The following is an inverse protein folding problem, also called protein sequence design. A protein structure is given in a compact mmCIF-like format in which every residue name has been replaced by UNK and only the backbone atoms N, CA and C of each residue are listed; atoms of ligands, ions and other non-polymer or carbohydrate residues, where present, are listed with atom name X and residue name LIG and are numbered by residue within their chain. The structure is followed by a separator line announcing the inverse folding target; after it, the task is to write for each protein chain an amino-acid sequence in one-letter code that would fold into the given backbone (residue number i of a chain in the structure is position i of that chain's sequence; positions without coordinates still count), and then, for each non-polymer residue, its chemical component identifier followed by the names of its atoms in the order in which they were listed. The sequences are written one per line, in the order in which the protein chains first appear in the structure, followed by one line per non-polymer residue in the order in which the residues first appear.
data_IF_674481789006
#
_entry.id   IF_674481789006
#
_cell.length_a   1.000
_cell.length_b   1.000
_cell.length_c   1.000
_cell.angle_alpha   90.00
_cell.angle_beta   90.00
_cell.angle_gamma   90.00
#
_symmetry.space_group_name_H-M   'P 1'
#
loop_
_entity.id
_entity.type
_entity.pdbx_description
1 polymer ?
#
# COMPACT_ATOMS: atom_id res chain seq x y z
N UNK A 1 24.40 -8.69 26.51
CA UNK A 1 24.01 -8.01 25.24
C UNK A 1 23.85 -6.39 25.41
N UNK A 2 23.67 -5.65 25.64
CA UNK A 2 23.05 -4.32 25.63
C UNK A 2 22.21 -4.01 24.67
N UNK A 3 20.81 -4.07 25.18
CA UNK A 3 19.80 -3.70 24.70
C UNK A 3 19.79 -2.16 24.02
N UNK A 4 20.09 -1.84 23.06
CA UNK A 4 19.97 -0.26 22.76
C UNK A 4 18.62 0.11 22.86
N UNK A 5 17.83 0.74 23.81
CA UNK A 5 16.53 1.32 23.76
C UNK A 5 16.64 2.46 22.82
N UNK A 6 15.54 2.16 21.67
CA UNK A 6 15.11 3.00 20.87
C UNK A 6 14.69 3.94 21.37
N UNK A 7 14.35 5.22 21.51
CA UNK A 7 13.65 6.00 22.24
C UNK A 7 12.71 7.08 20.98
N UNK A 8 11.75 6.68 20.84
CA UNK A 8 10.95 6.85 19.54
C UNK A 8 10.24 8.46 19.63
N UNK A 9 9.98 9.36 19.01
CA UNK A 9 9.85 11.08 19.37
C UNK A 9 8.43 11.01 19.71
N UNK A 10 7.99 11.16 20.71
CA UNK A 10 6.28 11.34 20.87
C UNK A 10 5.65 12.28 20.14
N UNK A 11 6.36 13.44 19.90
CA UNK A 11 6.04 14.84 18.98
C UNK A 11 7.41 15.64 18.71
N UNK A 12 6.97 16.59 17.79
CA UNK A 12 8.26 17.65 17.05
C UNK A 12 7.57 18.61 17.81
N UNK A 13 9.33 19.42 18.46
CA UNK A 13 8.80 21.04 18.51
C UNK A 13 9.53 21.90 17.11
N UNK A 14 9.56 23.02 17.55
CA UNK A 14 10.42 24.07 16.52
C UNK A 14 10.18 23.87 15.04
N UNK A 15 9.55 23.42 14.62
CA UNK A 15 9.28 23.26 13.23
C UNK A 15 9.57 24.58 12.42
N UNK A 16 8.88 25.62 12.91
CA UNK A 16 9.15 26.83 12.49
C UNK A 16 10.76 26.79 12.06
N UNK A 17 11.28 27.29 13.26
CA UNK A 17 12.85 27.16 13.16
C UNK A 17 13.48 26.06 11.81
N UNK A 18 13.10 24.86 11.74
CA UNK A 18 13.63 24.11 11.04
C UNK A 18 13.60 24.44 9.67
N UNK A 19 11.61 24.99 9.23
CA UNK A 19 11.77 25.21 7.75
C UNK A 19 12.68 26.71 7.51
N UNK A 20 12.38 27.34 8.28
CA UNK A 20 13.55 28.65 8.13
C UNK A 20 15.05 28.21 7.87
N UNK A 21 15.32 27.74 8.63
CA UNK A 21 16.78 26.75 8.28
C UNK A 21 16.99 25.93 7.20
N UNK A 22 16.20 25.23 6.52
CA UNK A 22 15.96 24.45 5.77
C UNK A 22 15.77 25.64 4.28
N UNK A 23 14.95 26.88 4.43
CA UNK A 23 15.32 27.36 3.47
C UNK A 23 16.31 28.34 3.03
N UNK A 24 17.29 28.21 4.29
CA UNK A 24 18.36 29.09 3.25
C UNK A 24 19.19 28.66 2.47
N UNK A 25 19.34 27.36 2.55
CA UNK A 25 20.06 26.64 1.51
C UNK A 25 19.60 25.44 0.60
N UNK A 26 18.14 25.40 0.66
CA UNK A 26 17.58 24.30 -0.06
C UNK A 26 16.68 24.74 -0.87
N UNK A 27 16.17 24.71 -2.65
CA UNK A 27 15.20 25.01 -3.20
C UNK A 27 14.38 24.06 -3.14
N UNK A 28 13.36 23.73 -3.02
CA UNK A 28 12.20 22.77 -3.16
C UNK A 28 10.70 23.61 -4.10
N UNK A 29 10.87 23.04 -5.25
CA UNK A 29 9.59 22.63 -6.35
C UNK A 29 8.52 21.37 -5.98
N UNK A 30 7.41 21.69 -6.16
CA UNK A 30 6.51 20.56 -6.34
C UNK A 30 5.94 20.11 -7.50
N UNK A 31 5.72 19.09 -7.91
CA UNK A 31 4.79 18.57 -8.69
C UNK A 31 3.55 19.32 -9.64
N UNK A 32 2.81 20.06 -8.72
CA UNK A 32 1.60 20.66 -8.91
C UNK A 32 1.73 22.15 -9.07
N UNK A 33 3.20 22.45 -8.83
CA UNK A 33 3.48 23.98 -9.32
C UNK A 33 4.49 24.11 -10.49
N UNK A 34 4.98 22.92 -11.16
CA UNK A 34 5.57 22.95 -12.32
C UNK A 34 5.20 21.91 -14.07
N UNK A 35 3.72 21.56 -12.68
CA UNK A 35 3.35 20.23 -13.90
C UNK A 35 1.98 20.13 -14.18
N UNK A 36 1.69 20.39 -15.24
CA UNK A 36 -0.46 20.73 -15.46
C UNK A 36 -0.31 19.09 -15.82
N UNK A 37 -1.20 18.15 -14.47
CA UNK A 37 -1.00 16.67 -14.24
C UNK A 37 -3.02 16.58 -13.91
N UNK A 38 -3.37 15.56 -14.72
CA UNK A 38 -4.94 15.47 -14.42
C UNK A 38 -5.01 15.15 -12.97
N UNK A 39 -6.68 15.32 -11.75
CA UNK A 39 -6.09 15.53 -10.61
C UNK A 39 -6.09 13.95 -10.40
N UNK A 40 -5.34 13.85 -8.96
CA UNK A 40 -5.82 12.28 -8.06
C UNK A 40 -7.19 12.43 -7.92
N UNK A 41 -7.88 11.26 -7.63
CA UNK A 41 -9.11 11.13 -6.76
C UNK A 41 -8.78 10.06 -5.88
N UNK A 42 -8.95 10.18 -4.72
CA UNK A 42 -8.86 9.12 -3.48
C UNK A 42 -10.35 8.60 -3.42
N UNK A 43 -10.76 7.11 -2.61
CA UNK A 43 -11.48 6.36 -2.51
C UNK A 43 -10.66 5.40 -1.62
N UNK A 44 -12.28 5.26 -0.52
CA UNK A 44 -12.13 4.04 0.16
C UNK A 44 -13.22 2.91 0.07
N UNK A 45 -12.67 1.68 0.06
CA UNK A 45 -14.16 0.54 0.03
C UNK A 45 -13.52 -0.30 1.20
N UNK A 46 -14.73 -0.22 1.80
CA UNK A 46 -15.17 -1.13 3.32
C UNK A 46 -15.12 -2.54 2.54
N UNK A 47 -14.47 -3.55 3.97
CA UNK A 47 -14.24 -4.36 3.33
C UNK A 47 -14.32 -5.39 4.79
N UNK A 48 -15.94 -6.22 5.01
CA UNK A 48 -16.23 -6.65 6.25
C UNK A 48 -15.39 -8.30 6.14
N UNK A 49 -14.23 -8.85 6.85
CA UNK A 49 -14.11 -10.22 7.22
C UNK A 49 -15.37 -10.98 7.35
N UNK A 50 -15.18 -11.65 6.67
CA UNK A 50 -16.13 -13.46 6.81
C UNK A 50 -15.99 -13.74 8.43
N UNK A 51 -16.98 -14.37 9.08
CA UNK A 51 -17.04 -15.03 10.08
C UNK A 51 -15.40 -15.58 10.22
N UNK A 52 -15.06 -16.60 10.03
CA UNK A 52 -13.96 -17.58 10.17
C UNK A 52 -12.86 -16.34 10.75
N UNK A 53 -12.53 -15.58 9.77
CA UNK A 53 -11.48 -14.30 9.75
C UNK A 53 -11.90 -13.54 11.01
N UNK A 54 -13.24 -12.98 11.42
CA UNK A 54 -13.31 -12.40 12.36
C UNK A 54 -13.37 -12.84 13.34
N UNK A 55 -13.72 -14.51 13.74
CA UNK A 55 -13.42 -14.73 15.03
C UNK A 55 -11.57 -14.77 15.24
N UNK A 56 -10.80 -15.37 14.18
CA UNK A 56 -9.68 -15.50 14.05
C UNK A 56 -9.24 -13.98 14.90
N UNK A 57 -9.52 -13.39 14.33
CA UNK A 57 -8.68 -11.32 14.26
C UNK A 57 -9.52 -10.88 15.37
N UNK A 58 -10.44 -11.62 15.87
CA UNK A 58 -10.78 -10.87 17.25
C UNK A 58 -10.20 -11.60 18.61
N UNK A 59 -9.88 -12.97 18.34
CA UNK A 59 -8.35 -13.30 19.49
C UNK A 59 -7.47 -13.29 19.09
N UNK A 60 -6.74 -13.10 18.01
CA UNK A 60 -5.52 -12.65 17.91
C UNK A 60 -5.08 -10.99 18.32
N UNK A 61 -6.25 -10.44 18.75
CA UNK A 61 -6.24 -8.70 18.75
C UNK A 61 -5.69 -9.16 20.00
N UNK A 62 -6.99 -9.47 20.65
CA UNK A 62 -6.94 -9.88 22.21
C UNK A 62 -5.40 -10.01 22.91
N UNK A 63 -5.23 -11.17 22.22
CA UNK A 63 -3.83 -11.22 22.90
C UNK A 63 -2.40 -10.35 22.46
N UNK A 64 -2.86 -9.77 20.91
CA UNK A 64 -1.75 -8.87 20.69
C UNK A 64 -1.83 -7.77 21.54
N UNK A 65 -3.11 -6.66 21.77
CA UNK A 65 -2.93 -6.25 22.83
C UNK A 65 -2.35 -6.38 24.36
N UNK A 66 -2.51 -7.34 24.86
CA UNK A 66 -2.19 -8.05 26.06
C UNK A 66 -0.28 -8.08 25.95
N UNK A 67 0.19 -8.68 24.50
CA UNK A 67 1.51 -8.56 24.58
C UNK A 67 1.87 -7.36 24.33
N UNK A 68 1.36 -5.91 23.82
CA UNK A 68 1.73 -4.89 23.56
C UNK A 68 1.96 -3.90 24.42
N UNK A 69 0.92 -4.11 25.65
CA UNK A 69 0.71 -3.60 26.75
C UNK A 69 1.90 -4.41 27.98
N UNK A 70 2.44 -5.24 28.09
CA UNK A 70 3.67 -5.97 27.95
C UNK A 70 4.59 -5.31 28.17
N UNK A 71 5.67 -4.54 28.97
CA UNK A 71 7.14 -3.76 28.45
C UNK A 71 8.21 -4.75 28.75
N UNK A 72 7.77 -6.07 29.12
CA UNK A 72 8.74 -6.77 29.56
C UNK A 72 9.22 -7.93 28.12
N UNK A 73 7.88 -7.53 26.94
CA UNK A 73 7.60 -8.31 25.76
C UNK A 73 9.12 -7.66 25.04
N UNK A 74 9.68 -8.19 24.01
CA UNK A 74 10.71 -7.40 23.03
C UNK A 74 9.34 -7.05 21.73
N UNK A 75 10.16 -5.81 21.10
CA UNK A 75 9.69 -5.60 19.90
C UNK A 75 9.70 -6.41 19.03
N UNK A 76 10.71 -7.03 18.69
CA UNK A 76 9.95 -8.49 17.36
C UNK A 76 8.76 -9.10 17.84
N UNK A 77 8.45 -9.26 19.27
CA UNK A 77 7.44 -10.15 19.24
C UNK A 77 5.99 -9.28 18.82
N UNK A 78 5.72 -7.63 19.65
CA UNK A 78 4.86 -6.85 19.11
C UNK A 78 4.73 -6.63 18.02
N UNK A 79 5.89 -6.56 16.84
CA UNK A 79 5.98 -6.36 15.55
C UNK A 79 5.39 -8.02 15.01
N UNK A 80 5.23 -8.94 15.16
CA UNK A 80 4.87 -10.06 15.14
C UNK A 80 3.32 -10.15 14.73
N UNK A 81 2.99 -10.36 16.01
CA UNK A 81 1.24 -9.64 16.72
C UNK A 81 0.47 -8.78 15.61
N UNK A 82 1.44 -7.47 15.11
CA UNK A 82 0.59 -6.70 14.30
C UNK A 82 0.40 -6.87 12.76
N UNK A 83 1.55 -7.72 12.63
CA UNK A 83 1.66 -8.44 11.40
C UNK A 83 0.71 -9.55 11.09
N UNK A 84 0.46 -9.99 12.08
CA UNK A 84 -0.45 -11.48 11.82
C UNK A 84 -1.64 -11.01 11.41
N UNK A 85 -2.14 -9.95 12.60
CA UNK A 85 -3.71 -8.98 12.41
C UNK A 85 -3.89 -8.75 10.79
N UNK A 86 -2.55 -8.06 10.98
CA UNK A 86 -2.70 -7.52 9.09
C UNK A 86 -2.38 -8.49 7.92
N UNK A 87 -1.98 -9.85 8.13
CA UNK A 87 -2.46 -10.64 7.23
C UNK A 87 -3.69 -11.41 7.31
N UNK A 88 -4.69 -11.63 8.38
CA UNK A 88 -5.76 -11.91 8.41
C UNK A 88 -6.77 -10.57 7.60
N UNK A 89 -6.47 -9.77 7.28
CA UNK A 89 -7.31 -8.62 6.85
C UNK A 89 -7.13 -9.00 5.56
N UNK A 90 -5.97 -9.52 5.02
CA UNK A 90 -5.29 -9.68 3.27
C UNK A 90 -6.28 -11.30 3.63
N UNK A 91 -6.23 -12.15 3.92
CA UNK A 91 -7.37 -13.35 3.53
C UNK A 91 -6.23 -14.52 4.03
N UNK A 92 -5.22 -14.60 4.95
CA UNK A 92 -4.31 -15.65 5.22
C UNK A 92 -3.92 -15.27 6.17
N UNK A 93 -2.99 -16.37 7.33
CA UNK A 93 -2.63 -16.28 8.13
C UNK A 93 -1.05 -17.18 8.10
N UNK A 94 0.41 -16.91 8.23
CA UNK A 94 1.32 -17.65 8.66
C UNK A 94 1.58 -18.23 9.80
N UNK A 95 1.53 -19.50 10.37
CA UNK A 95 1.56 -20.14 11.19
C UNK A 95 3.21 -19.58 12.16
N UNK A 96 3.70 -19.96 13.26
CA UNK A 96 4.87 -19.95 13.64
C UNK A 96 5.67 -20.78 13.22
N UNK A 97 5.19 -22.00 12.85
CA UNK A 97 5.81 -23.17 12.12
C UNK A 97 6.25 -22.86 10.45
N UNK A 98 5.79 -21.68 9.87
CA UNK A 98 6.05 -21.15 8.69
C UNK A 98 4.79 -21.58 7.55
N UNK A 99 4.03 -22.75 8.31
CA UNK A 99 2.54 -23.18 7.47
C UNK A 99 1.94 -21.56 7.12
N UNK A 100 1.14 -21.75 6.03
CA UNK A 100 0.09 -20.56 5.37
C UNK A 100 -1.47 -21.31 5.68
N UNK A 101 -1.86 -20.70 6.20
CA UNK A 101 -3.49 -21.07 6.16
C UNK A 101 -4.16 -19.60 5.38
N UNK A 102 -4.82 -19.77 4.74
CA UNK A 102 -5.49 -19.55 3.72
C UNK A 102 -7.05 -19.65 3.72
N UNK A 103 -7.43 -18.58 4.08
CA UNK A 103 -9.07 -18.07 4.30
C UNK A 103 -9.57 -18.38 3.20
N UNK A 104 -11.00 -19.54 2.96
CA UNK A 104 -11.54 -19.34 2.39
C UNK A 104 -12.45 -18.43 1.87
N UNK A 105 -13.17 -18.02 0.53
CA UNK A 105 -13.79 -16.85 0.24
C UNK A 105 -13.23 -15.67 0.73
N UNK A 106 -11.93 -15.04 1.04
CA UNK A 106 -11.54 -13.82 0.80
C UNK A 106 -12.44 -12.68 -0.08
N UNK A 107 -13.04 -11.83 1.39
CA UNK A 107 -13.96 -10.70 1.30
C UNK A 107 -12.94 -9.52 0.21
N UNK A 108 -11.62 -9.51 0.55
CA UNK A 108 -11.09 -8.60 -0.36
C UNK A 108 -10.61 -8.86 -1.81
N UNK A 109 -10.52 -9.83 -2.09
CA UNK A 109 -10.17 -10.64 -3.46
C UNK A 109 -12.02 -10.42 -3.94
N UNK A 110 -13.02 -10.52 -3.82
CA UNK A 110 -14.46 -10.49 -4.30
C UNK A 110 -14.63 -8.95 -4.57
N UNK A 111 -14.13 -8.14 -3.63
CA UNK A 111 -13.76 -6.35 -3.34
C UNK A 111 -13.65 -6.13 -4.66
N UNK A 112 -11.85 -6.58 -4.72
CA UNK A 112 -11.03 -6.53 -5.74
C UNK A 112 -12.17 -6.29 -6.87
N UNK A 113 -12.34 -7.82 -7.05
CA UNK A 113 -13.40 -8.07 -8.16
C UNK A 113 -14.32 -7.38 -8.75
N UNK A 114 -15.26 -6.93 -7.56
CA UNK A 114 -16.34 -5.88 -8.01
C UNK A 114 -15.65 -4.38 -8.36
N UNK A 115 -14.64 -4.33 -8.09
CA UNK A 115 -14.00 -2.45 -8.61
C UNK A 115 -13.61 -2.99 -9.85
N UNK A 116 -13.11 -4.26 -10.02
CA UNK A 116 -12.68 -4.24 -11.38
C UNK A 116 -13.94 -4.23 -12.72
N UNK A 117 -14.94 -4.36 -12.32
CA UNK A 117 -15.93 -4.49 -13.10
C UNK A 117 -16.56 -3.01 -13.19
N UNK A 118 -16.25 -2.42 -12.41
CA UNK A 118 -16.85 -0.93 -11.81
C UNK A 118 -16.27 0.19 -12.66
N UNK A 119 -14.76 -0.04 -12.60
CA UNK A 119 -13.66 0.80 -13.40
C UNK A 119 -13.26 0.33 -14.83
N UNK A 120 -13.06 1.17 -15.97
CA UNK A 120 -12.39 1.13 -17.21
C UNK A 120 -11.04 1.61 -17.00
N UNK A 121 -10.56 0.98 -18.06
CA UNK A 121 -9.05 1.01 -18.73
C UNK A 121 -8.52 -0.10 -17.82
N UNK A 122 -7.09 0.31 -17.42
CA UNK A 122 -5.79 -0.24 -17.23
C UNK A 122 -5.81 -0.02 -15.61
N UNK A 123 -5.22 -1.10 -15.33
CA UNK A 123 -5.36 -1.01 -13.16
C UNK A 123 -4.37 -1.41 -12.95
N UNK A 124 -3.20 -0.54 -12.17
CA UNK A 124 -2.55 -1.14 -11.00
C UNK A 124 -3.16 -1.79 -9.82
N UNK A 125 -2.46 -2.74 -9.50
CA UNK A 125 -2.82 -3.67 -8.25
C UNK A 125 -1.72 -3.79 -6.91
N UNK A 126 -2.19 -2.70 -6.15
CA UNK A 126 -0.66 -2.85 -5.34
C UNK A 126 -0.79 -3.62 -3.76
N UNK A 127 -0.11 -4.73 -3.67
CA UNK A 127 0.00 -5.60 -2.13
C UNK A 127 0.98 -5.65 -1.85
N UNK A 128 0.98 -6.14 -0.17
CA UNK A 128 2.12 -5.99 0.39
C UNK A 128 2.94 -6.88 0.07
N UNK A 129 2.07 -8.16 0.25
CA UNK A 129 2.42 -9.43 0.42
C UNK A 129 2.31 -10.58 -0.79
N UNK A 130 4.11 -11.21 -0.99
CA UNK A 130 4.01 -12.11 -2.54
C UNK A 130 2.64 -13.14 -2.38
N UNK A 131 2.16 -13.90 -1.04
CA UNK A 131 1.02 -14.59 -1.93
C UNK A 131 -0.56 -14.32 -2.26
N UNK A 132 -0.77 -12.75 -1.90
CA UNK A 132 -1.63 -12.03 -2.58
C UNK A 132 -1.41 -11.71 -3.84
N UNK A 133 -0.50 -11.04 -4.07
CA UNK A 133 -0.06 -10.65 -5.59
C UNK A 133 -0.08 -12.11 -6.30
N UNK A 134 0.48 -13.50 -5.95
CA UNK A 134 0.58 -14.51 -6.67
C UNK A 134 -1.05 -14.65 -6.76
N UNK A 135 -1.72 -14.75 -5.66
CA UNK A 135 -3.29 -15.03 -5.63
C UNK A 135 -4.26 -14.25 -6.77
N UNK A 136 -4.19 -13.06 -6.85
CA UNK A 136 -4.46 -11.84 -7.49
C UNK A 136 -4.33 -12.36 -8.99
N UNK A 137 -3.07 -12.49 -9.35
CA UNK A 137 -2.36 -12.72 -10.62
C UNK A 137 -3.32 -14.24 -11.11
N UNK A 138 -3.39 -15.15 -10.49
CA UNK A 138 -3.83 -16.27 -11.10
C UNK A 138 -5.19 -16.12 -11.03
N UNK A 139 -6.15 -15.59 -10.61
CA UNK A 139 -7.59 -15.39 -10.02
C UNK A 139 -7.55 -14.81 -11.53
N UNK A 140 -6.62 -13.19 -11.88
CA UNK A 140 -7.52 -12.46 -12.72
C UNK A 140 -6.71 -13.12 -13.89
N UNK A 141 -6.00 -14.14 -14.00
CA UNK A 141 -5.37 -14.97 -15.49
C UNK A 141 -6.59 -16.06 -15.85
N UNK A 142 -6.93 -16.16 -15.13
CA UNK A 142 -8.35 -17.25 -14.68
C UNK A 142 -9.31 -16.78 -15.20
N UNK A 143 -9.77 -15.57 -15.40
CA UNK A 143 -11.05 -14.76 -15.47
C UNK A 143 -10.74 -13.49 -16.53
N UNK A 144 -9.58 -13.37 -16.62
CA UNK A 144 -9.61 -12.26 -18.02
C UNK A 144 -8.63 -13.01 -19.29
N UNK A 145 -8.45 -14.24 -18.92
CA UNK A 145 -6.95 -14.75 -19.72
C UNK A 145 -5.70 -14.43 -19.27
N UNK A 146 -4.81 -15.48 -19.20
CA UNK A 146 -3.27 -15.36 -18.91
C UNK A 146 -2.53 -13.79 -19.23
N UNK A 147 -2.98 -13.27 -20.61
CA UNK A 147 -2.37 -12.20 -21.44
C UNK A 147 -2.77 -10.84 -20.73
N UNK A 148 -4.01 -11.00 -20.17
CA UNK A 148 -4.87 -9.67 -19.29
C UNK A 148 -3.54 -9.07 -17.91
N UNK A 149 -2.92 -9.95 -17.68
CA UNK A 149 -2.23 -9.74 -16.16
C UNK A 149 -0.77 -9.90 -16.31
N UNK A 150 -0.46 -8.88 -15.71
CA UNK A 150 1.45 -9.33 -15.85
C UNK A 150 1.47 -8.94 -13.96
N UNK A 151 2.90 -9.21 -13.53
CA UNK A 151 3.11 -9.09 -11.98
C UNK A 151 4.54 -8.42 -12.18
N UNK A 152 4.78 -7.58 -10.96
CA UNK A 152 6.18 -7.11 -10.19
C UNK A 152 6.41 -7.19 -8.84
N UNK A 153 7.37 -8.28 -9.04
CA UNK A 153 8.01 -8.61 -7.03
C UNK A 153 9.11 -8.65 -6.90
N UNK A 154 9.75 -9.09 -5.65
CA UNK A 154 10.90 -9.35 -5.25
C UNK A 154 11.63 -10.40 -6.45
N UNK A 155 10.77 -11.72 -6.29
CA UNK A 155 11.50 -12.65 -7.36
C UNK A 155 11.74 -12.27 -8.97
N UNK A 156 11.17 -11.55 -9.47
CA UNK A 156 11.13 -10.75 -10.85
C UNK A 156 12.55 -10.70 -11.25
N UNK A 157 13.38 -11.09 -12.02
CA UNK A 157 14.79 -10.62 -12.64
C UNK A 157 14.31 -8.76 -13.29
N UNK A 158 15.54 -8.35 -13.42
CA UNK A 158 14.88 -6.68 -13.99
C UNK A 158 15.25 -6.73 -15.50
N UNK A 159 15.21 -8.09 -16.60
CA UNK A 159 14.73 -8.17 -17.86
C UNK A 159 13.10 -8.48 -17.28
N UNK A 160 12.71 -9.46 -16.43
CA UNK A 160 11.06 -9.67 -16.59
C UNK A 160 10.39 -8.08 -15.71
N UNK A 161 10.78 -8.13 -15.06
CA UNK A 161 10.53 -6.49 -14.78
C UNK A 161 9.87 -4.93 -16.27
N UNK A 162 10.91 -5.27 -16.45
CA UNK A 162 10.95 -4.43 -17.93
C UNK A 162 9.76 -4.80 -19.13
N UNK A 163 9.38 -5.96 -19.55
CA UNK A 163 9.19 -6.74 -20.21
C UNK A 163 7.53 -6.76 -19.72
N UNK A 164 7.27 -6.85 -18.02
CA UNK A 164 5.52 -6.79 -17.73
C UNK A 164 5.81 -4.98 -17.97
N UNK A 165 6.61 -4.12 -17.80
CA UNK A 165 6.10 -2.62 -17.87
C UNK A 165 5.50 -2.15 -19.27
N UNK A 166 6.59 -2.92 -19.86
CA UNK A 166 5.95 -3.21 -21.85
C UNK A 166 4.78 -3.28 -22.12
N UNK A 167 4.77 -4.91 -21.69
CA UNK A 167 3.15 -5.40 -21.71
C UNK A 167 2.34 -4.37 -21.15
N UNK A 168 2.31 -3.92 -20.13
CA UNK A 168 1.36 -3.12 -19.24
C UNK A 168 0.83 -1.58 -20.37
N UNK A 169 2.39 -0.97 -20.67
CA UNK A 169 2.08 0.27 -21.40
C UNK A 169 1.63 -0.12 -22.54
N UNK A 170 2.12 -0.80 -23.43
CA UNK A 170 1.96 -0.88 -25.13
C UNK A 170 0.89 -2.06 -25.20
N UNK A 171 0.63 -3.38 -24.69
CA UNK A 171 -0.06 -4.06 -24.86
C UNK A 171 -1.67 -3.76 -24.43
N UNK A 172 -2.63 -3.68 -25.57
CA UNK A 172 -4.10 -3.10 -25.63
C UNK A 172 -4.89 -4.73 -24.02
N UNK A 173 -4.33 -5.89 -24.78
CA UNK A 173 -4.73 -6.85 -24.07
C UNK A 173 -4.16 -7.16 -22.17
N UNK A 174 -3.21 -6.47 -22.24
CA UNK A 174 -2.78 -6.39 -20.33
C UNK A 174 -3.52 -5.45 -20.13
N UNK A 175 -4.64 -5.80 -19.24
CA UNK A 175 -5.30 -4.35 -18.41
C UNK A 175 -4.84 -4.76 -16.79
N UNK A 176 -3.97 -5.37 -16.80
CA UNK A 176 -3.83 -5.46 -15.11
C UNK A 176 -2.33 -5.74 -14.51
N UNK A 177 -1.95 -4.91 -13.80
CA UNK A 177 -0.06 -5.16 -13.26
C UNK A 177 -1.02 -5.36 -11.81
N UNK A 178 -0.16 -6.16 -11.62
CA UNK A 178 -0.06 -6.40 -9.44
C UNK A 178 1.14 -6.83 -9.12
N UNK A 179 1.22 -5.73 -8.20
CA UNK A 179 2.56 -6.03 -7.59
C UNK A 179 2.65 -5.65 -6.52
N UNK A 180 4.15 -5.56 -5.70
CA UNK A 180 4.85 -4.84 -4.57
C UNK A 180 5.13 -3.80 -4.61
N UNK A 181 4.57 -2.54 -4.10
CA UNK A 181 5.06 -0.95 -4.21
C UNK A 181 6.07 -0.65 -3.97
N UNK A 182 6.96 -1.35 -2.14
CA UNK A 182 8.61 -1.28 -2.60
C UNK A 182 8.88 -1.66 -4.00
N UNK A 183 8.87 -2.85 -4.63
CA UNK A 183 9.73 -3.24 -5.35
C UNK A 183 9.08 -2.34 -7.01
N UNK A 184 7.66 -1.59 -7.08
CA UNK A 184 8.35 -0.71 -8.04
C UNK A 184 8.55 0.78 -7.70
N UNK A 185 9.52 0.89 -6.98
CA UNK A 185 9.84 2.36 -6.23
C UNK A 185 11.38 2.55 -7.43
N UNK A 186 11.69 1.40 -8.18
CA UNK A 186 12.66 2.08 -8.83
C UNK A 186 12.58 2.58 -10.74
N UNK A 187 11.86 4.01 -10.47
CA UNK A 187 11.90 4.67 -12.01
C UNK A 187 10.96 4.14 -12.75
N UNK A 188 10.24 3.24 -12.45
CA UNK A 188 8.59 2.69 -13.42
C UNK A 188 7.93 4.07 -13.43
N UNK A 189 7.51 3.99 -15.30
CA UNK A 189 6.43 4.28 -15.61
C UNK A 189 5.27 3.46 -15.76
N UNK A 190 4.15 4.21 -15.50
CA UNK A 190 3.08 3.30 -15.62
C UNK A 190 1.64 4.35 -16.10
N UNK A 191 1.89 5.34 -16.64
CA UNK A 191 0.90 6.28 -17.16
C UNK A 191 0.09 5.71 -17.73
N UNK A 192 -0.12 4.50 -18.57
CA UNK A 192 -1.34 3.58 -19.10
C UNK A 192 -1.97 3.73 -18.05
N UNK A 193 -2.23 3.39 -16.82
CA UNK A 193 -2.93 3.16 -15.66
C UNK A 193 -4.15 4.71 -15.51
N UNK A 194 -5.15 3.70 -15.20
CA UNK A 194 -6.52 5.28 -15.05
C UNK A 194 -6.66 4.73 -13.52
N UNK A 195 -6.78 3.44 -12.84
CA UNK A 195 -6.85 3.20 -11.73
C UNK A 195 -5.26 2.52 -10.86
N UNK A 196 -5.73 2.73 -9.59
CA UNK A 196 -4.78 2.70 -8.65
C UNK A 196 -5.35 1.78 -8.02
N UNK A 197 -5.12 0.33 -6.92
CA UNK A 197 -6.24 -0.23 -6.37
C UNK A 197 -5.05 -0.78 -5.67
N UNK A 198 -5.44 -0.37 -4.29
CA UNK A 198 -4.30 -0.53 -2.97
C UNK A 198 -5.16 -1.59 -2.16
N UNK A 199 -4.62 -2.95 -2.29
CA UNK A 199 -4.87 -4.07 -1.35
C UNK A 199 -4.90 -3.84 -0.32
N UNK A 200 -3.23 -4.12 0.13
CA UNK A 200 -3.54 -3.54 1.18
C UNK A 200 -1.88 -2.59 1.53
N UNK A 201 -1.63 -1.84 2.41
CA UNK A 201 -0.87 -1.01 2.13
C UNK A 201 0.36 -1.40 3.69
N UNK A 202 0.95 -0.59 3.99
CA UNK A 202 2.25 -0.49 4.68
C UNK A 202 2.74 1.15 5.57
N UNK A 203 2.69 0.35 6.40
CA UNK A 203 2.94 2.01 7.52
C UNK A 203 4.14 3.02 6.49
N UNK A 204 4.84 2.49 5.74
CA UNK A 204 5.92 3.39 4.87
C UNK A 204 4.95 4.85 3.48
N UNK A 205 4.74 6.00 4.47
CA UNK A 205 4.45 6.91 3.76
C UNK A 205 5.70 7.16 2.21
N UNK A 206 6.75 7.07 2.45
CA UNK A 206 7.38 7.28 1.17
C UNK A 206 7.37 6.21 -0.30
N UNK A 207 7.30 5.06 0.28
CA UNK A 207 6.59 4.10 -0.80
C UNK A 207 5.28 3.82 -1.34
N UNK A 208 4.56 4.27 -0.49
CA UNK A 208 3.36 4.91 -0.90
C UNK A 208 3.25 6.02 -1.75
N UNK A 209 3.60 6.71 -1.66
CA UNK A 209 3.61 8.65 -1.99
C UNK A 209 4.37 7.97 -3.48
N UNK A 210 5.81 7.22 -3.60
CA UNK A 210 6.19 6.82 -4.95
C UNK A 210 5.75 5.90 -5.98
N UNK A 211 5.00 4.51 -4.64
CA UNK A 211 3.79 4.32 -5.80
C UNK A 211 2.88 4.91 -6.44
N UNK A 212 2.18 5.65 -5.95
CA UNK A 212 1.36 6.59 -6.58
C UNK A 212 1.29 7.65 -7.81
N UNK A 213 3.14 7.61 -7.57
CA UNK A 213 4.06 8.79 -8.60
C UNK A 213 4.21 8.00 -9.79
N UNK A 214 4.03 6.77 -9.88
CA UNK A 214 3.99 5.43 -10.98
C UNK A 214 3.28 6.17 -12.01
N UNK A 215 1.81 5.99 -12.00
CA UNK A 215 0.86 6.48 -12.57
C UNK A 215 0.54 7.83 -12.52
N UNK A 216 0.83 8.74 -11.56
CA UNK A 216 0.46 10.29 -11.97
C UNK A 216 2.48 11.15 -11.65
N UNK A 217 2.55 10.63 -13.44
CA UNK A 217 3.93 11.84 -14.10
C UNK A 217 3.34 12.20 -14.58
N UNK A 218 4.66 12.84 -15.22
CA UNK A 218 4.61 13.64 -16.80
C UNK A 218 4.41 11.99 -18.42
N UNK A 219 3.31 12.76 -19.07
CA UNK A 219 3.05 11.95 -19.73
C UNK A 219 1.51 10.95 -19.38
N UNK A 220 0.91 11.71 -18.21
CA UNK A 220 -0.53 11.15 -17.97
C UNK A 220 -1.22 12.02 -18.00
N UNK A 221 -2.02 11.27 -19.30
CA UNK A 221 -3.41 12.36 -19.45
C UNK A 221 -4.56 11.97 -19.57
N UNK A 222 -5.08 11.49 -18.20
CA UNK A 222 -6.37 10.78 -17.55
C UNK A 222 -6.10 11.46 -16.19
N UNK A 223 -7.17 11.31 -15.40
CA UNK A 223 -7.48 11.22 -14.37
C UNK A 223 -7.26 10.08 -13.57
N UNK A 224 -6.41 9.62 -12.58
CA UNK A 224 -5.93 8.65 -11.74
C UNK A 224 -6.88 8.53 -10.73
N UNK A 225 -7.36 7.66 -10.53
CA UNK A 225 -8.12 7.15 -9.33
C UNK A 225 -7.55 6.44 -8.15
N UNK A 226 -6.97 6.44 -7.03
CA UNK A 226 -6.92 5.86 -6.40
C UNK A 226 -7.81 5.15 -5.46
N UNK A 227 -8.00 3.66 -5.11
CA UNK A 227 -8.62 3.03 -4.46
C UNK A 227 -8.00 2.00 -3.26
N UNK A 228 -8.34 2.23 -2.27
CA UNK A 228 -7.85 1.15 -0.63
C UNK A 228 -9.00 0.76 -0.19
N UNK A 229 -8.96 -0.64 -0.34
CA UNK A 229 -9.55 -1.65 0.09
C UNK A 229 -8.96 -1.90 1.68
N UNK A 230 -9.76 -1.71 2.57
CA UNK A 230 -9.79 -1.51 3.83
C UNK A 230 -10.65 -2.20 4.78
N UNK A 231 -10.29 -2.73 6.06
CA UNK A 231 -10.88 -3.83 6.84
C UNK A 231 -11.29 -2.78 7.79
N UNK A 232 -12.87 -2.35 7.85
CA UNK A 232 -13.10 -1.36 8.88
C UNK A 232 -12.57 -1.67 10.74
N UNK A 233 -11.96 -1.01 11.31
CA UNK A 233 -12.02 -1.56 12.81
C UNK A 233 -10.61 -2.53 13.07
N UNK A 234 -10.04 -2.14 12.01
CA UNK A 234 -8.90 -3.50 12.40
C UNK A 234 -7.30 -2.20 11.99
N UNK A 235 -6.58 -3.20 11.91
CA UNK A 235 -5.24 -2.76 11.76
C UNK A 235 -4.63 -1.92 10.34
N UNK A 236 -5.38 -2.17 9.99
CA UNK A 236 -5.73 -1.52 8.43
C UNK A 236 -6.00 0.24 8.96
N UNK A 237 -7.25 0.18 9.45
CA UNK A 237 -7.50 1.75 9.70
C UNK A 237 -5.80 2.34 10.86
N UNK A 238 -5.55 1.56 11.53
CA UNK A 238 -4.14 2.29 11.86
C UNK A 238 -3.24 2.70 11.02
N UNK A 239 -3.34 2.07 10.36
CA UNK A 239 -2.03 1.86 8.97
C UNK A 239 -2.66 3.21 8.48
N UNK A 240 -3.63 3.92 7.39
CA UNK A 240 -4.06 4.48 7.03
C UNK A 240 -3.98 6.05 7.87
N UNK A 241 -4.15 5.44 9.03
CA UNK A 241 -4.16 6.90 10.55
C UNK A 241 -2.58 7.30 10.14
N UNK A 242 -1.59 6.44 10.34
CA UNK A 242 -0.46 6.25 10.73
C UNK A 242 0.18 7.90 9.78
N UNK A 243 -0.30 6.63 8.66
CA UNK A 243 0.42 7.91 6.54
C UNK A 243 -0.37 8.86 7.05
N UNK A 244 -1.71 9.03 7.46
CA UNK A 244 -2.49 10.61 7.37
C UNK A 244 -1.57 11.47 7.96
N UNK A 245 -1.20 10.98 9.44
CA UNK A 245 -0.23 11.83 10.37
C UNK A 245 1.37 12.11 9.50
N UNK A 246 1.78 10.63 9.11
CA UNK A 246 2.99 11.64 8.67
C UNK A 246 2.74 12.18 7.83
N UNK A 247 1.96 12.26 6.68
CA UNK A 247 1.95 13.59 5.82
C UNK A 247 1.63 14.78 6.01
N UNK A 248 0.55 15.13 7.43
CA UNK A 248 0.76 16.37 8.39
C UNK A 248 2.02 16.72 8.71
N UNK A 249 2.70 15.99 9.16
CA UNK A 249 3.88 16.20 10.01
C UNK A 249 4.84 16.92 8.28
N UNK A 250 4.63 15.61 7.49
CA UNK A 250 6.02 16.54 6.45
C UNK A 250 5.25 17.58 5.57
N UNK A 251 4.09 17.81 5.77
CA UNK A 251 3.32 19.26 5.37
C UNK A 251 4.11 20.69 6.25
N UNK A 252 3.66 20.10 7.37
CA UNK A 252 4.34 20.60 8.47
C UNK A 252 5.57 21.27 8.62
N UNK A 253 6.37 20.77 8.06
CA UNK A 253 7.70 20.63 8.22
C UNK A 253 8.45 21.26 7.21
N UNK A 254 7.64 21.28 6.38
CA UNK A 254 8.31 22.08 4.91
C UNK A 254 7.27 23.23 4.61
N UNK A 255 6.70 23.72 5.44
CA UNK A 255 5.74 24.74 5.24
C UNK A 255 4.77 24.83 4.53
N UNK A 256 4.15 23.55 4.42
CA UNK A 256 3.46 23.32 3.13
C UNK A 256 2.03 23.24 3.71
N UNK A 257 1.01 23.66 3.10
CA UNK A 257 -0.72 22.94 3.35
C UNK A 257 -0.50 21.60 3.19
N UNK A 258 -1.24 20.76 4.31
CA UNK A 258 -1.53 19.20 4.20
C UNK A 258 -2.33 18.42 3.26
N UNK A 259 -2.40 18.56 2.18
CA UNK A 259 -3.27 18.09 0.70
C UNK A 259 -4.26 17.59 1.54
N UNK A 260 -5.48 17.29 1.03
CA UNK A 260 -6.49 16.18 1.45
C UNK A 260 -5.89 14.97 0.61
N UNK A 261 -5.29 13.99 1.08
CA UNK A 261 -4.32 12.50 1.12
C UNK A 261 -4.98 11.75 1.32
N UNK A 262 -5.59 10.69 1.08
CA UNK A 262 -7.07 9.50 1.99
C UNK A 262 -8.13 10.56 2.44
#
# INVERSE_FOLDING_TARGET
LGGRQILMPKYYTNLDELEMKLKTFSFRVTKDKCLDLPPKIYMFRDVHLNLEQKNIYETLRKKARAIIADDTVSFANKLVEILRLHQICNGFLKTDTGQLHVFKNNPKLKELLRILEEVDGKCIIWATYVHNIESIKQTLGDLYGKDSVVSIYGKDSVEDRKLAVASFQHNDRCRFLVGNPSTGGYGLTLTAARNVIYFSNSYNLEVRKQSEDRAHRIGQKNKVSYIDLIVPDSIEMMIISALKRKVKLSAQTLGEEAKKWL
#
